data_IF_313368351431
#
_entry.id   IF_313368351431
#
_cell.length_a   1.000
_cell.length_b   1.000
_cell.length_c   1.000
_cell.angle_alpha   90.00
_cell.angle_beta   90.00
_cell.angle_gamma   90.00
#
_symmetry.space_group_name_H-M   'P 1'
#
loop_
_entity.id
_entity.type
_entity.pdbx_description
1 polymer ?
#
# COMPACT_ATOMS: atom_id res chain seq x y z
N UNK A 1 -14.22 7.53 -14.09
CA UNK A 1 -14.56 6.67 -12.93
C UNK A 1 -13.74 6.74 -11.86
N UNK A 2 -14.15 6.25 -9.98
CA UNK A 2 -12.57 6.33 -8.86
C UNK A 2 -12.62 4.78 -9.22
N UNK A 3 -11.01 5.02 -9.37
CA UNK A 3 -10.23 3.60 -9.00
C UNK A 3 -10.39 3.41 -7.36
N UNK A 4 -10.60 2.17 -7.35
CA UNK A 4 -10.70 1.05 -6.12
C UNK A 4 -9.36 1.55 -5.15
N UNK A 5 -8.53 1.74 -5.71
CA UNK A 5 -6.77 2.32 -5.37
C UNK A 5 -6.87 3.56 -4.69
N UNK A 6 -7.19 3.70 -3.45
CA UNK A 6 -6.77 4.75 -2.30
C UNK A 6 -5.38 5.62 -2.29
N UNK A 7 -5.51 6.58 -2.51
CA UNK A 7 -4.66 7.61 -2.09
C UNK A 7 -4.75 8.31 -1.15
N UNK A 8 -4.17 8.10 0.44
CA UNK A 8 -3.65 8.63 1.73
C UNK A 8 -2.89 9.23 1.56
N UNK A 9 -3.13 10.19 2.47
CA UNK A 9 -2.58 11.54 3.15
C UNK A 9 -2.45 11.58 4.27
N UNK A 10 -1.33 12.21 5.06
CA UNK A 10 -1.52 12.22 6.49
C UNK A 10 -2.79 12.40 7.45
N UNK A 11 -3.41 13.41 6.66
CA UNK A 11 -4.95 13.56 7.33
C UNK A 11 -5.72 11.83 7.31
N UNK A 12 -5.80 11.57 6.27
CA UNK A 12 -6.77 10.34 6.41
C UNK A 12 -5.99 8.80 6.42
N UNK A 13 -4.87 8.55 6.57
CA UNK A 13 -4.08 7.11 6.93
C UNK A 13 -4.80 6.55 7.89
N UNK A 14 -4.33 7.01 9.40
CA UNK A 14 -4.91 6.02 10.50
C UNK A 14 -5.94 6.08 10.34
N UNK A 15 -7.15 6.80 10.10
CA UNK A 15 -8.42 6.42 9.71
C UNK A 15 -8.85 4.77 9.36
N UNK A 16 -8.16 5.11 8.06
CA UNK A 16 -7.87 3.74 7.28
C UNK A 16 -7.07 2.49 7.72
N UNK A 17 -6.09 2.77 8.52
CA UNK A 17 -5.68 1.52 9.33
C UNK A 17 -6.27 1.16 10.04
N UNK A 18 -7.00 1.68 10.78
CA UNK A 18 -7.90 1.54 12.33
C UNK A 18 -9.36 0.89 12.17
N UNK A 19 -10.08 1.06 10.71
CA UNK A 19 -11.10 0.85 10.51
C UNK A 19 -11.22 -1.16 10.50
N UNK A 20 -9.90 -1.67 10.75
CA UNK A 20 -10.07 -3.09 10.88
C UNK A 20 -9.85 -3.93 9.07
N UNK A 21 -10.41 -5.01 9.06
CA UNK A 21 -9.84 -5.54 8.22
C UNK A 21 -8.47 -5.50 7.36
N UNK A 22 -8.11 -6.05 6.46
CA UNK A 22 -7.13 -5.95 5.91
C UNK A 22 -6.73 -5.08 5.08
N UNK A 23 -5.33 -4.60 4.68
CA UNK A 23 -4.62 -3.07 3.94
C UNK A 23 -3.39 -3.52 3.30
N UNK A 24 -3.77 -2.83 2.48
CA UNK A 24 -2.17 -3.05 1.55
C UNK A 24 -1.99 -1.77 1.07
N UNK A 25 -0.45 -1.07 1.54
CA UNK A 25 -0.02 0.19 1.40
C UNK A 25 1.04 0.27 0.67
N UNK A 26 1.11 0.93 -0.44
CA UNK A 26 2.21 0.96 -1.40
C UNK A 26 3.00 2.52 -0.96
N UNK A 27 4.25 2.52 -0.56
CA UNK A 27 4.91 3.79 -0.49
C UNK A 27 6.11 3.87 -1.69
N UNK A 28 5.39 5.06 -2.05
CA UNK A 28 5.69 5.32 -3.44
C UNK A 28 6.85 6.69 -3.54
N UNK A 29 7.26 7.35 -4.89
CA UNK A 29 7.68 8.46 -4.95
C UNK A 29 7.59 8.80 -6.80
N UNK A 30 7.21 9.82 -7.04
CA UNK A 30 6.93 10.21 -8.32
C UNK A 30 8.57 10.30 -9.02
N UNK A 31 9.52 10.14 -8.96
CA UNK A 31 10.96 10.54 -9.04
C UNK A 31 11.37 8.69 -9.24
N UNK A 32 11.24 7.88 -8.99
CA UNK A 32 11.31 5.95 -8.65
C UNK A 32 10.75 5.83 -9.88
N UNK A 33 11.79 5.32 -10.10
CA UNK A 33 11.33 4.45 -11.61
C UNK A 33 10.87 2.98 -11.33
N UNK A 34 11.28 2.13 -10.12
CA UNK A 34 10.36 0.67 -10.32
C UNK A 34 9.13 1.70 -9.31
N UNK A 35 9.05 2.31 -8.91
CA UNK A 35 7.73 2.61 -7.84
C UNK A 35 7.01 3.01 -9.28
N UNK A 36 7.54 3.54 -10.68
CA UNK A 36 6.54 3.81 -11.36
C UNK A 36 6.02 2.69 -12.06
N UNK A 37 6.72 1.41 -12.18
CA UNK A 37 6.44 0.44 -12.63
C UNK A 37 5.57 -0.88 -11.94
N UNK A 38 5.38 -0.11 -10.64
CA UNK A 38 4.51 -1.35 -9.79
C UNK A 38 2.93 -0.67 -9.28
N UNK A 39 3.29 0.97 -9.95
CA UNK A 39 2.27 1.69 -9.85
C UNK A 39 0.99 0.92 -10.70
N UNK A 40 0.83 0.81 -11.61
CA UNK A 40 -0.52 -0.19 -12.40
C UNK A 40 -0.68 -1.23 -11.57
N UNK A 41 0.22 -2.43 -11.02
CA UNK A 41 0.28 -3.47 -10.68
C UNK A 41 -0.81 -3.00 -9.28
N UNK A 42 -0.90 -2.11 -8.69
CA UNK A 42 -0.81 -1.86 -7.60
C UNK A 42 -2.68 -1.27 -7.49
N UNK A 43 -2.94 -0.46 -8.97
CA UNK A 43 -4.24 0.03 -9.28
C UNK A 43 -5.17 -1.54 -9.88
N UNK A 44 -4.59 -2.59 -10.31
CA UNK A 44 -5.10 -3.64 -10.67
C UNK A 44 -5.52 -4.51 -9.26
N UNK A 45 -4.64 -5.01 -8.50
CA UNK A 45 -5.04 -5.61 -7.16
C UNK A 45 -6.08 -4.73 -6.38
N UNK A 46 -6.11 -3.46 -6.24
CA UNK A 46 -7.18 -2.73 -5.32
C UNK A 46 -8.42 -3.04 -6.48
N UNK A 47 -8.33 -3.19 -7.58
CA UNK A 47 -10.00 -3.75 -8.24
C UNK A 47 -10.28 -5.06 -8.02
N UNK A 48 -8.96 -6.06 -7.97
CA UNK A 48 -9.08 -7.48 -8.07
C UNK A 48 -9.55 -7.87 -6.57
N UNK A 49 -9.20 -7.06 -5.51
CA UNK A 49 -9.26 -7.22 -4.19
C UNK A 49 -10.69 -6.49 -3.32
N UNK A 50 -11.25 -5.59 -4.10
CA UNK A 50 -11.94 -4.63 -3.92
C UNK A 50 -13.28 -5.44 -3.01
N UNK A 51 -13.80 -4.97 -1.91
CA UNK A 51 -15.10 -5.48 -1.01
C UNK A 51 -14.19 -6.53 -0.21
N UNK A 52 -12.62 -6.76 -0.22
CA UNK A 52 -12.25 -8.08 0.19
C UNK A 52 -10.59 -7.79 1.54
N UNK A 53 -10.22 -6.41 0.54
CA UNK A 53 -9.00 -5.86 0.87
C UNK A 53 -9.37 -4.24 0.93
N UNK A 54 -8.30 -3.02 1.57
CA UNK A 54 -8.44 -2.04 0.85
C UNK A 54 -7.04 -2.15 0.25
N UNK A 55 -6.88 -1.21 -0.87
CA UNK A 55 -5.62 -1.46 -1.53
C UNK A 55 -5.09 0.31 -1.67
N UNK A 56 -4.08 0.62 -1.46
CA UNK A 56 -3.82 2.21 -1.49
C UNK A 56 -2.52 2.49 -1.51
N UNK A 57 -2.58 3.75 -2.03
CA UNK A 57 -1.02 4.44 -1.89
C UNK A 57 -0.29 5.51 -0.80
N UNK A 58 0.60 5.63 -0.74
CA UNK A 58 1.13 6.90 -0.11
C UNK A 58 2.40 7.40 -1.29
N UNK A 59 2.29 8.34 -1.11
CA UNK A 59 3.94 9.24 -1.46
C UNK A 59 4.37 9.69 -0.56
N UNK A 60 5.25 9.49 -0.46
CA UNK A 60 6.06 9.80 0.72
C UNK A 60 6.72 11.07 0.37
N UNK A 61 6.40 11.94 -0.62
CA UNK A 61 7.48 13.21 -0.32
C UNK A 61 6.55 13.80 -0.31
N UNK A 62 5.09 13.24 -0.01
CA UNK A 62 3.60 14.46 0.39
C UNK A 62 3.50 14.11 2.11
N UNK A 63 3.84 12.72 2.20
CA UNK A 63 3.50 12.35 3.66
C UNK A 63 4.73 11.81 4.30
N UNK A 64 5.45 13.15 4.58
CA UNK A 64 6.84 12.88 5.65
C UNK A 64 6.93 12.26 6.82
N UNK A 65 5.77 12.75 7.24
CA UNK A 65 5.58 12.33 8.73
C UNK A 65 5.02 10.41 9.17
N UNK A 66 4.43 9.95 7.87
CA UNK A 66 4.22 8.87 7.60
C UNK A 66 5.26 7.95 7.16
N UNK A 67 6.12 8.45 6.32
CA UNK A 67 7.40 7.90 5.61
C UNK A 67 8.74 7.42 7.11
N UNK A 68 8.35 8.85 7.99
CA UNK A 68 9.21 8.32 8.67
C UNK A 68 9.13 7.53 10.21
N UNK A 69 7.03 8.06 10.63
CA UNK A 69 6.83 6.95 11.23
C UNK A 69 6.89 5.36 11.15
N UNK A 70 7.03 4.74 9.94
CA UNK A 70 7.00 3.73 9.63
C UNK A 70 8.59 3.51 9.47
N UNK A 71 9.08 3.85 9.08
CA UNK A 71 10.66 3.97 8.85
C UNK A 71 10.93 3.60 7.48
N UNK A 72 10.22 4.38 6.69
CA UNK A 72 10.53 3.83 5.18
C UNK A 72 12.07 4.54 4.43
N UNK A 73 12.71 3.86 4.31
CA UNK A 73 14.18 4.05 4.06
C UNK A 73 14.51 3.84 2.20
N UNK A 74 14.46 2.39 1.65
CA UNK A 74 13.92 2.28 0.33
C UNK A 74 12.45 2.02 0.08
N UNK A 75 12.13 2.60 -1.55
CA UNK A 75 10.93 2.72 -1.98
C UNK A 75 11.43 1.78 -3.79
N UNK A 76 10.32 1.23 -3.82
CA UNK A 76 8.89 0.82 -3.76
C UNK A 76 8.68 -0.18 -2.03
N UNK A 77 8.13 0.21 -1.37
CA UNK A 77 8.01 -0.07 -0.31
C UNK A 77 6.32 -0.87 0.07
N UNK A 78 6.11 -2.37 -0.33
CA UNK A 78 4.67 -2.52 0.35
C UNK A 78 4.44 -3.15 1.80
N UNK A 79 3.57 -2.41 2.34
CA UNK A 79 3.24 -3.12 4.09
C UNK A 79 1.83 -3.93 4.06
N UNK A 80 1.42 -4.66 4.39
CA UNK A 80 0.16 -5.29 4.94
C UNK A 80 -0.08 -5.32 6.36
N UNK A 81 -1.36 -4.40 6.51
CA UNK A 81 -1.53 -4.49 7.75
C UNK A 81 -3.48 -5.38 8.41
N UNK A 82 -3.28 -6.05 9.07
CA UNK A 82 -4.48 -6.34 9.56
C UNK A 82 -5.20 -5.71 10.57
N UNK A 83 -5.88 -5.65 10.59
CA UNK A 83 -6.75 -4.90 12.29
C UNK A 83 -6.11 -3.94 12.56
N UNK A 84 -5.22 -3.37 11.83
CA UNK A 84 -4.41 -2.22 12.16
C UNK A 84 -3.04 -2.44 12.77
N UNK A 85 -2.34 -3.61 12.52
CA UNK A 85 -1.32 -4.05 12.83
C UNK A 85 -0.14 -4.49 11.44
N UNK A 86 0.93 -4.44 11.57
CA UNK A 86 1.56 -4.40 10.49
C UNK A 86 1.72 -6.02 10.32
N UNK A 87 1.66 -6.88 9.20
CA UNK A 87 1.69 -8.07 9.26
C UNK A 87 2.76 -8.91 8.42
N UNK A 88 2.79 -8.09 7.24
CA UNK A 88 3.92 -7.96 6.23
C UNK A 88 4.40 -6.56 5.78
N UNK A 89 5.85 -6.88 5.43
CA UNK A 89 6.68 -6.05 4.74
C UNK A 89 7.44 -6.44 3.60
N UNK A 90 7.47 -5.52 2.48
CA UNK A 90 7.89 -6.50 1.18
C UNK A 90 8.67 -4.89 0.64
N UNK A 91 9.49 -5.03 0.80
CA UNK A 91 10.88 -3.88 0.00
C UNK A 91 11.38 -4.41 -1.79
N UNK A 92 10.93 -3.28 -2.36
CA UNK A 92 11.45 -3.13 -3.85
C UNK A 92 10.16 -3.77 -4.38
N UNK A 93 10.47 -3.76 -6.01
CA UNK A 93 9.50 -4.25 -6.81
C UNK A 93 9.06 -5.64 -6.95
N UNK A 94 7.91 -5.75 -6.79
CA UNK A 94 7.33 -7.69 -6.57
C UNK A 94 6.63 -7.79 -7.88
N UNK A 95 6.15 -8.84 -8.47
CA UNK A 95 5.24 -8.96 -9.30
C UNK A 95 3.77 -8.91 -8.42
N UNK A 96 2.49 -9.13 -9.41
CA UNK A 96 1.42 -9.20 -9.16
C UNK A 96 0.82 -10.05 -8.33
N UNK A 97 1.61 -11.46 -8.95
CA UNK A 97 1.17 -12.84 -7.86
C UNK A 97 1.78 -12.81 -6.60
N UNK A 98 2.95 -12.28 -6.28
CA UNK A 98 3.60 -12.36 -4.80
C UNK A 98 2.85 -11.63 -3.97
N UNK A 99 2.44 -9.83 -5.04
CA UNK A 99 1.81 -9.60 -3.74
C UNK A 99 0.18 -9.77 -3.44
N UNK A 100 -0.40 -10.79 -4.54
CA UNK A 100 -1.73 -11.16 -4.25
C UNK A 100 -1.82 -12.15 -3.06
N UNK A 101 -0.56 -13.12 -3.59
CA UNK A 101 -0.53 -14.18 -2.56
C UNK A 101 -0.39 -14.15 -0.85
N UNK A 102 0.60 -12.50 -1.02
CA UNK A 102 0.33 -12.16 0.31
C UNK A 102 -0.74 -11.87 0.92
N UNK A 103 -1.53 -11.10 0.45
CA UNK A 103 -2.85 -10.59 0.64
C UNK A 103 -3.96 -11.56 0.78
N UNK A 104 -3.54 -13.01 -0.18
CA UNK A 104 -4.21 -13.94 0.62
C UNK A 104 -3.86 -14.65 1.46
N UNK A 105 -3.05 -14.37 2.48
CA UNK A 105 -2.64 -15.30 3.43
C UNK A 105 -3.46 -14.24 4.32
N UNK A 106 -3.36 -13.09 4.89
CA UNK A 106 -4.65 -12.82 5.62
C UNK A 106 -6.22 -12.25 5.63
N UNK A 107 -6.80 -13.06 4.48
CA UNK A 107 -8.26 -12.88 4.41
C UNK A 107 -8.77 -13.71 5.08
#
# INVERSE_FOLDING_TARGET
MESNCKHFTTDNFDAARNAGGVLLVDFWASWCGPCRMLGPVIEELADDFAGRAVVGKINVDDCPAIAEKYGIMTIPAVFIFKNGEIVEKMVGLRQKVQLAAALNKYL
#
